data_IF_536222530952
#
_entry.id   IF_536222530952
#
_cell.length_a   1.000
_cell.length_b   1.000
_cell.length_c   1.000
_cell.angle_alpha   90.00
_cell.angle_beta   90.00
_cell.angle_gamma   90.00
#
_symmetry.space_group_name_H-M   'P 1'
#
loop_
_entity.id
_entity.type
_entity.pdbx_description
1 polymer ?
#
# COMPACT_ATOMS: atom_id res chain seq x y z
N UNK A 1 -4.64 -9.31 7.11
CA UNK A 1 -4.27 -8.63 8.50
C UNK A 1 -3.43 -7.65 8.81
N UNK A 2 -2.67 -6.84 8.22
CA UNK A 2 -1.68 -5.95 8.47
C UNK A 2 -2.19 -4.73 8.07
N UNK A 3 -3.51 -4.23 6.80
CA UNK A 3 -3.72 -3.60 5.94
C UNK A 3 -5.22 -3.35 7.07
N UNK A 4 -5.59 -4.75 7.15
CA UNK A 4 -7.44 -4.72 8.09
C UNK A 4 -6.68 -4.18 9.51
N UNK A 5 -5.72 -4.05 9.75
CA UNK A 5 -5.69 -4.19 11.37
C UNK A 5 -5.19 -2.63 11.68
N UNK A 6 -4.82 -2.01 10.29
CA UNK A 6 -4.20 -0.97 10.29
C UNK A 6 -2.49 -0.75 10.81
N UNK A 7 -2.17 -1.75 10.69
CA UNK A 7 -0.65 -1.90 11.79
C UNK A 7 0.35 -1.59 10.48
N UNK A 8 0.62 -0.15 10.68
CA UNK A 8 1.67 -0.28 9.49
C UNK A 8 3.16 -0.69 9.46
N UNK A 9 3.71 -1.11 10.93
CA UNK A 9 4.93 -1.22 11.32
C UNK A 9 4.65 -2.94 10.56
N UNK A 10 3.75 -4.02 10.69
CA UNK A 10 3.46 -5.20 10.07
C UNK A 10 3.60 -4.84 8.79
N UNK A 11 3.03 -4.07 8.27
CA UNK A 11 3.51 -3.98 6.88
C UNK A 11 4.80 -3.69 6.16
N UNK A 12 5.09 -2.68 6.85
CA UNK A 12 7.00 -2.41 6.40
C UNK A 12 7.77 -3.17 6.28
N UNK A 13 7.33 -4.46 7.47
CA UNK A 13 8.52 -5.74 7.65
C UNK A 13 7.83 -6.24 6.70
N UNK A 14 6.47 -6.71 6.30
CA UNK A 14 5.86 -7.52 4.97
C UNK A 14 6.73 -6.84 4.00
N UNK A 15 6.49 -5.84 3.69
CA UNK A 15 7.41 -5.29 2.49
C UNK A 15 8.65 -5.04 2.28
N UNK A 16 9.48 -5.22 3.65
CA UNK A 16 10.83 -5.54 3.36
C UNK A 16 11.64 -6.75 2.43
N UNK A 17 10.76 -7.78 3.42
CA UNK A 17 10.74 -9.48 3.17
C UNK A 17 10.55 -9.74 1.94
N UNK A 18 9.52 -9.56 1.25
CA UNK A 18 8.79 -9.57 0.05
C UNK A 18 9.76 -9.06 -0.82
N UNK A 19 9.60 -7.76 -0.65
CA UNK A 19 10.04 -6.70 -2.57
C UNK A 19 11.56 -6.85 -2.36
N UNK A 20 12.54 -6.44 -1.20
CA UNK A 20 13.88 -6.19 -1.23
C UNK A 20 14.45 -7.11 -0.09
N UNK A 21 14.49 -8.38 -0.14
CA UNK A 21 14.95 -8.81 1.11
C UNK A 21 16.56 -9.07 1.36
N UNK A 22 17.35 -9.27 -0.08
CA UNK A 22 18.61 -9.17 0.12
C UNK A 22 18.90 -7.64 0.84
N UNK A 23 18.33 -6.05 0.69
CA UNK A 23 18.83 -5.09 1.15
C UNK A 23 18.55 -5.44 3.30
N UNK A 24 19.61 -4.85 3.88
CA UNK A 24 19.55 -5.11 5.24
C UNK A 24 18.60 -4.35 5.97
N UNK A 25 18.62 -2.96 5.55
CA UNK A 25 17.91 -1.90 5.78
C UNK A 25 17.44 -1.13 4.50
N UNK A 26 15.97 -1.25 4.62
CA UNK A 26 15.16 -0.58 3.55
C UNK A 26 14.46 0.40 3.67
N UNK A 27 14.71 1.85 3.93
CA UNK A 27 14.12 2.69 4.64
C UNK A 27 12.70 3.36 3.90
N UNK A 28 12.94 3.00 2.31
CA UNK A 28 11.90 3.18 1.61
C UNK A 28 10.34 2.34 1.71
N UNK A 29 10.60 1.04 2.80
CA UNK A 29 9.68 0.54 3.25
C UNK A 29 8.22 1.32 3.58
N UNK A 30 8.55 2.08 4.78
CA UNK A 30 7.96 3.08 5.13
C UNK A 30 7.33 3.82 4.39
N UNK A 31 7.78 4.33 3.36
CA UNK A 31 6.94 5.08 2.31
C UNK A 31 5.99 4.49 1.58
N UNK A 32 6.48 3.36 0.99
CA UNK A 32 5.79 2.40 0.19
C UNK A 32 4.33 1.74 1.22
N UNK A 33 4.92 1.38 2.25
CA UNK A 33 3.47 1.28 3.17
C UNK A 33 3.06 1.98 3.97
N UNK A 34 3.19 3.49 3.53
CA UNK A 34 2.31 4.69 3.56
C UNK A 34 1.02 4.80 2.45
N UNK A 35 1.92 4.89 1.45
CA UNK A 35 0.96 4.80 -0.30
C UNK A 35 0.17 3.51 -0.23
N UNK A 36 0.51 2.34 0.12
CA UNK A 36 0.04 0.90 0.58
C UNK A 36 -1.36 1.40 1.27
N UNK A 37 -1.39 1.86 2.47
CA UNK A 37 -2.38 1.96 3.18
C UNK A 37 -3.54 3.07 2.92
N UNK A 38 -2.89 4.42 2.21
CA UNK A 38 -3.72 5.56 1.95
C UNK A 38 -4.45 4.87 0.62
N UNK A 39 -3.83 4.06 -0.58
CA UNK A 39 -4.32 3.50 -1.64
C UNK A 39 -5.41 2.25 -1.21
N UNK A 40 -5.22 2.02 -0.28
CA UNK A 40 -6.37 0.35 0.41
C UNK A 40 -7.25 1.56 0.38
N UNK A 41 -7.66 2.66 1.49
CA UNK A 41 -8.88 3.73 2.06
C UNK A 41 -9.58 3.98 0.93
N UNK A 42 -8.76 4.59 -0.36
CA UNK A 42 -9.45 4.95 -1.90
C UNK A 42 -9.78 4.42 -2.20
N UNK A 43 -9.17 2.69 -2.72
CA UNK A 43 -9.96 2.03 -3.03
C UNK A 43 -11.31 1.30 -2.60
N UNK A 44 -11.42 1.52 -1.50
CA UNK A 44 -12.68 1.08 -0.93
C UNK A 44 -13.99 2.24 -1.03
N UNK A 45 -13.29 3.48 -1.01
CA UNK A 45 -14.73 4.56 -1.50
C UNK A 45 -14.61 4.81 -2.79
N UNK A 46 -13.77 3.89 -3.75
CA UNK A 46 -14.62 4.14 -5.19
C UNK A 46 -15.98 2.84 -5.61
N UNK A 47 -17.07 3.79 -6.22
CA UNK A 47 -17.60 3.08 -6.23
C UNK A 47 -17.91 1.27 -7.17
N UNK A 48 -18.76 0.47 -6.80
CA UNK A 48 -18.62 -0.74 -6.95
C UNK A 48 -18.95 -1.01 -8.80
N UNK A 49 -19.68 0.17 -9.36
CA UNK A 49 -20.72 0.07 -10.23
C UNK A 49 -19.12 0.61 -11.31
N UNK A 50 -18.57 1.53 -10.98
CA UNK A 50 -16.99 1.93 -11.48
C UNK A 50 -16.16 0.91 -11.62
N UNK A 51 -16.11 0.30 -10.27
CA UNK A 51 -15.09 -1.00 -10.55
C UNK A 51 -15.33 -2.05 -11.46
N UNK A 52 -16.39 -2.54 -11.32
CA UNK A 52 -16.68 -3.33 -12.61
C UNK A 52 -17.17 -3.33 -14.18
N UNK A 53 -17.08 -1.96 -13.94
CA UNK A 53 -16.76 -1.25 -15.29
C UNK A 53 -15.77 -0.71 -15.96
N UNK A 54 -14.67 -1.48 -15.11
CA UNK A 54 -13.14 -1.33 -15.58
C UNK A 54 -12.27 0.10 -15.12
N UNK A 55 -13.39 0.82 -14.55
CA UNK A 55 -12.57 2.50 -13.96
C UNK A 55 -12.55 2.21 -12.32
N UNK A 56 -10.93 1.77 -12.50
CA UNK A 56 -10.47 1.68 -11.14
C UNK A 56 -8.85 2.44 -11.21
N UNK A 57 -8.93 3.65 -9.88
CA UNK A 57 -7.58 4.78 -10.11
C UNK A 57 -7.30 4.46 -8.44
N UNK A 58 -6.05 4.29 -9.36
CA UNK A 58 -4.40 4.30 -7.73
C UNK A 58 -4.06 6.21 -7.98
N UNK A 59 -3.99 6.41 -6.56
CA UNK A 59 -2.99 7.87 -6.74
C UNK A 59 -1.78 7.72 -7.17
N UNK A 60 -0.78 8.64 -7.93
CA UNK A 60 0.33 8.93 -8.43
C UNK A 60 0.85 8.37 -6.54
N UNK A 61 2.22 7.70 -6.83
CA UNK A 61 2.75 8.02 -5.36
C UNK A 61 3.56 9.56 -5.54
N UNK A 62 3.41 10.19 -3.76
CA UNK A 62 4.20 11.60 -3.59
C UNK A 62 5.43 10.99 -3.62
N UNK A 63 6.54 11.87 -4.20
CA UNK A 63 7.88 12.11 -4.05
C UNK A 63 8.45 12.33 -2.97
N UNK A 64 9.30 11.91 -2.16
CA UNK A 64 9.51 11.47 -1.15
C UNK A 64 10.99 12.82 -1.09
#
# INVERSE_FOLDING_TARGET
DALERNDHDALVAALARNVRPDTGTWPQATHLAGYVADVSKRLAEQPTESIVSGTVAFPVAKTI
#
